data_IF_871546848730
#
_entry.id   IF_871546848730
#
_cell.length_a   1.000
_cell.length_b   1.000
_cell.length_c   1.000
_cell.angle_alpha   90.00
_cell.angle_beta   90.00
_cell.angle_gamma   90.00
#
_symmetry.space_group_name_H-M   'P 1'
#
loop_
_entity.id
_entity.type
_entity.pdbx_description
1 polymer ?
#
# COMPACT_ATOMS: atom_id res chain seq x y z
N UNK A 1 4.08 3.74 -18.62
CA UNK A 1 2.64 2.76 -17.80
C UNK A 1 3.46 2.49 -16.25
N UNK A 2 2.24 3.06 -15.59
CA UNK A 2 3.02 2.64 -14.40
C UNK A 2 3.40 1.24 -13.72
N UNK A 3 4.14 0.70 -13.35
CA UNK A 3 5.05 -0.75 -13.29
C UNK A 3 3.95 -0.67 -12.30
N UNK A 4 3.37 -0.26 -11.72
CA UNK A 4 2.27 -0.97 -10.55
C UNK A 4 1.20 -0.45 -10.74
N UNK A 5 0.07 -1.48 -11.21
CA UNK A 5 -1.41 -1.18 -10.76
C UNK A 5 -2.15 -0.84 -9.79
N UNK A 6 -3.15 -0.35 -9.89
CA UNK A 6 -3.78 0.15 -8.76
C UNK A 6 -4.27 -1.30 -7.84
N UNK A 7 -4.68 -2.28 -8.54
CA UNK A 7 -4.42 -3.35 -7.47
C UNK A 7 -3.55 -3.77 -6.63
N UNK A 8 -1.99 -3.66 -6.98
CA UNK A 8 -1.14 -3.85 -6.05
C UNK A 8 -1.28 -2.87 -5.06
N UNK A 9 -1.24 -1.35 -5.21
CA UNK A 9 -1.39 -0.76 -3.94
C UNK A 9 -2.49 -1.39 -2.95
N UNK A 10 -3.94 -1.36 -3.56
CA UNK A 10 -4.41 -1.92 -3.16
C UNK A 10 -4.42 -3.18 -1.72
N UNK A 11 -3.90 -3.91 -2.70
CA UNK A 11 -3.49 -5.31 -2.32
C UNK A 11 -2.35 -4.24 -1.05
N UNK A 12 -1.48 -3.80 -1.27
CA UNK A 12 -0.19 -3.13 -0.05
C UNK A 12 -1.27 -3.12 1.39
N UNK A 13 -2.09 -1.83 0.87
CA UNK A 13 -2.92 -1.09 1.80
C UNK A 13 -3.48 -1.88 2.16
N UNK A 14 -4.63 -2.97 1.87
CA UNK A 14 -5.56 -3.63 2.60
C UNK A 14 -4.68 -5.05 3.30
N UNK A 15 -3.91 -5.51 2.86
CA UNK A 15 -2.77 -6.16 3.75
C UNK A 15 -2.13 -5.60 4.86
N UNK A 16 -2.14 -3.96 5.18
CA UNK A 16 -1.30 -3.25 6.50
C UNK A 16 -2.85 -3.09 6.88
N UNK A 17 -4.05 -2.96 6.19
CA UNK A 17 -5.13 -2.46 7.32
C UNK A 17 -5.72 -3.09 7.86
N UNK A 18 -5.32 -5.07 7.24
CA UNK A 18 -5.63 -6.20 8.39
C UNK A 18 -5.16 -6.42 9.23
N UNK A 19 -3.68 -5.75 9.30
CA UNK A 19 -2.73 -5.86 10.55
C UNK A 19 -2.00 -7.07 10.68
N UNK A 20 -2.15 -7.73 9.39
CA UNK A 20 -1.05 -8.67 8.86
C UNK A 20 0.31 -8.73 8.85
N UNK A 21 0.63 -7.53 8.44
CA UNK A 21 1.92 -7.42 7.60
C UNK A 21 2.55 -6.15 7.98
N UNK A 22 4.02 -5.67 8.62
CA UNK A 22 4.47 -4.40 8.50
C UNK A 22 4.99 -3.68 7.13
N UNK A 23 5.03 -2.58 7.17
CA UNK A 23 5.59 -1.66 5.59
C UNK A 23 6.42 -2.43 5.06
N UNK A 24 7.75 -2.94 5.59
CA UNK A 24 8.51 -3.93 5.38
C UNK A 24 8.07 -5.06 4.72
N UNK A 25 7.93 -5.30 5.44
CA UNK A 25 7.34 -7.33 4.95
C UNK A 25 6.26 -7.07 3.44
N UNK A 26 5.75 -5.89 3.66
CA UNK A 26 4.39 -5.96 2.03
C UNK A 26 5.78 -5.05 1.12
N UNK A 27 6.28 -4.19 1.23
CA UNK A 27 7.26 -3.42 0.13
C UNK A 27 8.19 -5.14 -0.19
N UNK A 28 8.97 -5.46 0.57
CA UNK A 28 9.88 -7.18 0.35
C UNK A 28 9.09 -7.76 -0.57
N UNK A 29 7.25 -8.16 0.04
CA UNK A 29 6.52 -8.83 -1.11
C UNK A 29 6.48 -9.11 -2.29
N UNK A 30 6.13 -7.46 -2.74
CA UNK A 30 5.78 -6.94 -3.61
C UNK A 30 6.88 -6.15 -4.54
N UNK A 31 8.48 -6.31 -4.26
CA UNK A 31 9.31 -5.80 -4.76
C UNK A 31 9.34 -4.54 -4.82
N UNK A 32 9.03 -3.66 -3.86
CA UNK A 32 9.00 -2.48 -3.83
C UNK A 32 9.83 -1.43 -2.61
N UNK A 33 9.77 -0.13 -2.04
CA UNK A 33 10.38 0.60 -1.33
C UNK A 33 9.56 0.68 -0.04
N UNK A 34 9.62 0.13 0.74
CA UNK A 34 8.98 0.95 2.19
C UNK A 34 8.16 2.33 2.08
N UNK A 35 8.63 3.46 1.39
CA UNK A 35 8.55 4.83 1.41
C UNK A 35 7.26 4.21 -0.01
N UNK A 36 7.19 3.78 -0.62
CA UNK A 36 5.84 3.19 -1.55
C UNK A 36 4.83 3.03 -1.17
N UNK A 37 4.56 2.21 0.17
CA UNK A 37 3.62 1.16 0.46
C UNK A 37 3.19 2.37 1.68
N UNK A 38 4.30 3.15 2.55
CA UNK A 38 3.31 4.51 2.94
C UNK A 38 2.78 5.07 2.55
N UNK A 39 3.17 5.87 1.01
CA UNK A 39 2.32 6.68 0.03
C UNK A 39 1.11 6.17 0.06
N UNK A 40 0.84 4.67 -0.33
CA UNK A 40 -0.15 4.27 -0.87
C UNK A 40 -1.06 4.15 0.32
N UNK A 41 -0.81 4.09 1.09
CA UNK A 41 -1.37 4.08 2.84
C UNK A 41 -1.93 5.30 3.12
N UNK A 42 -1.13 6.56 2.85
CA UNK A 42 -1.66 7.79 3.52
C UNK A 42 -2.78 8.30 2.32
N UNK A 43 -2.32 7.87 0.78
CA UNK A 43 -3.31 8.16 0.05
C UNK A 43 -5.00 7.57 0.44
N UNK A 44 -4.64 6.20 0.38
CA UNK A 44 -5.89 5.10 0.93
C UNK A 44 -6.65 6.01 2.76
N UNK A 45 -5.97 6.64 2.94
CA UNK A 45 -6.46 7.40 4.23
C UNK A 45 -6.96 9.15 3.77
N UNK A 46 -6.48 9.38 3.04
CA UNK A 46 -7.05 10.57 2.90
C UNK A 46 -7.83 10.86 1.46
N UNK A 47 -7.99 9.77 1.04
CA UNK A 47 -8.89 9.71 -0.06
C UNK A 47 -10.66 8.74 1.01
N UNK A 48 -9.75 8.02 1.57
CA UNK A 48 -11.44 7.22 2.83
C UNK A 48 -11.81 8.52 3.67
N UNK A 49 -10.96 9.52 4.07
CA UNK A 49 -11.42 10.71 4.85
C UNK A 49 -12.59 11.30 4.45
N UNK A 50 -12.45 11.01 2.90
CA UNK A 50 -13.72 12.45 2.37
C UNK A 50 -14.49 11.55 1.70
N UNK A 51 -15.53 10.27 2.27
CA UNK A 51 -16.63 9.86 2.26
C UNK A 51 -17.44 10.29 3.62
#
# INVERSE_FOLDING_TARGET
>A
MSKYTLEVKLQAVKRYLTGNESYQTIAESIGVAKSQVITWVKLFEVQGEKG
#
